data_IF_694563062413
#
_entry.id   IF_694563062413
#
_cell.length_a   1.000
_cell.length_b   1.000
_cell.length_c   1.000
_cell.angle_alpha   90.00
_cell.angle_beta   90.00
_cell.angle_gamma   90.00
#
_symmetry.space_group_name_H-M   'P 1'
#
loop_
_entity.id
_entity.type
_entity.pdbx_description
1 polymer ?
#
# COMPACT_ATOMS: atom_id res chain seq x y z
N UNK A 1 -7.13 -15.61 -0.20
CA UNK A 1 -5.64 -15.57 -0.22
C UNK A 1 -4.99 -15.57 -1.51
N UNK A 2 -5.17 -15.56 -2.38
CA UNK A 2 -4.70 -15.65 -3.77
C UNK A 2 -3.93 -14.49 -4.16
N UNK A 3 -4.59 -12.89 -3.98
CA UNK A 3 -4.60 -12.03 -4.36
C UNK A 3 -3.14 -11.21 -3.12
N UNK A 4 -2.94 -11.69 -2.27
CA UNK A 4 -1.75 -10.95 -1.60
C UNK A 4 -0.63 -12.36 -2.21
N UNK A 5 -0.79 -13.78 -2.21
CA UNK A 5 0.17 -14.62 -3.10
C UNK A 5 0.82 -13.70 -4.10
N UNK A 6 0.02 -13.57 -5.03
CA UNK A 6 0.10 -12.64 -6.47
C UNK A 6 1.17 -11.81 -6.45
N UNK A 7 0.55 -10.46 -5.22
CA UNK A 7 1.40 -9.71 -5.11
C UNK A 7 2.53 -9.43 -4.29
N UNK A 8 2.97 -10.74 -3.52
CA UNK A 8 4.06 -11.11 -2.86
C UNK A 8 5.16 -11.67 -3.77
N UNK A 9 4.67 -11.89 -4.89
CA UNK A 9 5.50 -12.89 -5.32
C UNK A 9 6.02 -11.40 -6.61
N UNK A 10 5.27 -10.43 -7.02
CA UNK A 10 5.17 -9.90 -7.81
C UNK A 10 6.09 -8.35 -7.21
N UNK A 11 6.13 -8.23 -5.79
CA UNK A 11 7.06 -7.78 -4.86
C UNK A 11 8.61 -8.14 -4.81
N UNK A 12 8.61 -9.31 -4.60
CA UNK A 12 9.71 -10.37 -4.87
C UNK A 12 10.23 -10.10 -6.34
N UNK A 13 10.12 -10.18 -7.07
CA UNK A 13 10.60 -9.66 -8.39
C UNK A 13 10.89 -8.14 -9.36
N UNK A 14 10.71 -7.60 -8.36
CA UNK A 14 10.39 -6.23 -9.18
C UNK A 14 11.66 -4.85 -8.75
N UNK A 15 12.23 -5.24 -9.71
CA UNK A 15 13.83 -3.81 -9.32
C UNK A 15 13.19 -2.88 -8.87
N UNK A 16 14.23 -2.53 -7.80
CA UNK A 16 13.81 -1.48 -7.01
C UNK A 16 12.99 -1.34 -5.77
N UNK A 17 12.69 -2.76 -5.26
CA UNK A 17 11.72 -3.16 -4.26
C UNK A 17 12.87 -3.42 -3.28
N UNK A 18 12.82 -2.40 -2.06
CA UNK A 18 14.21 -3.11 -0.99
C UNK A 18 13.32 -3.67 0.08
N UNK A 19 11.75 -3.46 0.28
CA UNK A 19 11.71 -4.70 1.62
C UNK A 19 9.91 -4.33 1.42
N UNK A 20 9.14 -4.73 2.45
CA UNK A 20 7.98 -4.36 2.85
C UNK A 20 7.29 -5.06 4.01
N UNK A 21 6.75 -5.05 4.49
CA UNK A 21 5.59 -5.34 5.59
C UNK A 21 4.16 -5.32 5.77
N UNK A 22 3.65 -6.03 6.46
CA UNK A 22 2.10 -6.08 6.58
C UNK A 22 1.41 -6.03 7.83
N UNK A 23 0.29 -5.21 7.93
CA UNK A 23 -0.50 -5.21 9.16
C UNK A 23 -1.87 -5.29 8.72
N UNK A 24 -2.23 -5.74 9.70
CA UNK A 24 -3.85 -5.93 9.50
C UNK A 24 -4.22 -6.22 11.17
N UNK A 25 -5.92 -5.38 10.77
CA UNK A 25 -6.84 -5.55 12.06
C UNK A 25 -8.09 -6.13 11.48
N UNK A 26 -7.93 -7.97 11.07
CA UNK A 26 -9.14 -8.22 10.16
C UNK A 26 -10.54 -7.50 10.73
N UNK A 27 -10.85 -7.71 12.08
CA UNK A 27 -12.31 -7.50 12.68
C UNK A 27 -12.37 -5.88 12.66
N UNK A 28 -11.75 -5.13 12.41
CA UNK A 28 -11.64 -3.58 12.06
C UNK A 28 -11.43 -3.61 10.39
N UNK A 29 -11.47 -4.16 9.69
CA UNK A 29 -10.87 -4.24 8.45
C UNK A 29 -10.26 -3.09 8.26
N UNK A 30 -9.39 -3.00 8.77
CA UNK A 30 -8.21 -2.03 8.58
C UNK A 30 -6.97 -3.17 8.36
N UNK A 31 -6.33 -2.48 6.81
CA UNK A 31 -5.36 -3.03 6.11
C UNK A 31 -4.01 -1.85 5.88
N UNK A 32 -2.94 -2.21 6.47
CA UNK A 32 -2.08 -1.59 6.07
C UNK A 32 -0.57 -1.90 5.18
N UNK A 33 0.30 -1.63 4.40
CA UNK A 33 1.11 -1.95 3.60
C UNK A 33 2.37 -0.54 3.90
N UNK A 34 3.54 -1.09 4.61
CA UNK A 34 4.51 -0.29 4.67
C UNK A 34 5.37 -0.55 3.85
N UNK A 35 6.05 -0.51 3.02
CA UNK A 35 6.78 -0.57 1.99
C UNK A 35 8.80 0.31 1.51
N UNK A 36 9.26 0.46 0.89
CA UNK A 36 10.59 0.97 0.76
C UNK A 36 11.42 0.43 -0.77
N UNK A 37 11.33 1.39 -1.53
CA UNK A 37 11.82 1.19 -2.78
C UNK A 37 13.19 2.24 -3.07
N UNK A 38 13.70 1.78 -3.72
CA UNK A 38 15.31 2.62 -4.23
C UNK A 38 14.30 4.19 -4.97
N UNK A 39 13.22 4.18 -5.31
CA UNK A 39 12.88 5.15 -6.09
C UNK A 39 11.69 5.48 -5.86
N UNK A 40 10.50 6.60 -6.53
CA UNK A 40 9.41 6.51 -7.08
C UNK A 40 8.78 6.35 -7.86
N UNK A 41 9.59 5.70 -8.89
CA UNK A 41 9.68 5.37 -10.52
C UNK A 41 9.22 3.77 -10.00
N UNK A 42 10.46 3.33 -9.28
CA UNK A 42 10.10 1.81 -9.19
C UNK A 42 8.62 1.29 -8.60
N UNK A 43 8.30 2.10 -7.36
CA UNK A 43 7.21 2.28 -6.78
C UNK A 43 6.16 2.29 -7.58
N UNK A 44 6.12 3.08 -8.32
CA UNK A 44 5.04 3.60 -9.57
C UNK A 44 5.17 2.23 -11.02
N UNK A 45 6.14 2.23 -11.21
CA UNK A 45 6.03 0.83 -12.39
C UNK A 45 5.32 -0.20 -11.60
N UNK A 46 5.73 -0.61 -9.90
CA UNK A 46 5.25 -2.05 -10.02
C UNK A 46 3.90 -1.70 -9.41
N UNK A 47 3.28 -0.49 -9.40
CA UNK A 47 1.59 0.03 -8.86
C UNK A 47 0.75 -0.35 -10.35
N UNK A 48 1.46 0.14 -11.42
CA UNK A 48 0.91 0.11 -12.74
C UNK A 48 0.88 -1.30 -13.22
N UNK A 49 1.79 -2.50 -12.36
CA UNK A 49 2.33 -3.43 -13.54
C UNK A 49 1.18 -4.69 -12.83
N UNK A 50 1.15 -5.68 -13.49
CA UNK A 50 0.36 -6.96 -13.07
C UNK A 50 0.93 -7.67 -12.06
N UNK A 51 0.50 -8.36 -10.98
CA UNK A 51 -1.17 -8.47 -10.81
C UNK A 51 -1.67 -7.50 -10.05
N UNK A 52 -0.41 -6.19 -9.90
CA UNK A 52 -0.83 -5.35 -8.69
C UNK A 52 -1.95 -4.58 -9.41
N UNK A 53 -2.05 -4.39 -10.47
CA UNK A 53 -2.62 -2.86 -10.89
C UNK A 53 -4.04 -3.83 -11.05
N UNK A 54 -4.18 -4.86 -11.86
CA UNK A 54 -5.38 -5.78 -11.80
C UNK A 54 -5.90 -5.86 -11.00
N UNK A 55 -5.27 -6.46 -9.08
CA UNK A 55 -5.80 -6.27 -8.04
C UNK A 55 -6.55 -5.27 -7.53
N UNK A 56 -5.80 -4.15 -7.96
CA UNK A 56 -6.20 -2.93 -7.02
C UNK A 56 -7.56 -2.62 -8.04
N UNK A 57 -7.74 -2.33 -9.10
CA UNK A 57 -8.75 -2.20 -10.26
C UNK A 57 -9.89 -2.65 -9.86
N UNK A 58 -9.92 -3.91 -9.44
CA UNK A 58 -10.80 -5.14 -8.88
C UNK A 58 -11.24 -4.86 -7.37
N UNK A 59 -10.37 -4.42 -6.42
CA UNK A 59 -10.70 -3.95 -5.04
C UNK A 59 -11.42 -2.95 -4.97
N UNK A 60 -10.62 -1.33 -5.55
CA UNK A 60 -11.42 -0.68 -5.37
C UNK A 60 -12.43 -0.27 -5.42
N UNK A 61 -13.97 -0.60 -5.59
CA UNK A 61 -15.25 -0.56 -5.50
C UNK A 61 -15.40 -1.46 -4.20
N UNK A 62 -14.81 -1.98 -3.23
CA UNK A 62 -15.01 -3.16 -2.22
C UNK A 62 -14.07 -2.13 -1.23
N UNK A 63 -13.26 -0.85 -1.28
CA UNK A 63 -12.71 -0.35 -0.78
C UNK A 63 -13.17 0.79 0.24
N UNK A 64 -13.02 0.87 1.46
CA UNK A 64 -13.18 2.25 2.20
C UNK A 64 -12.14 3.78 1.30
N UNK A 65 -12.30 4.43 2.06
CA UNK A 65 -11.73 6.08 2.08
C UNK A 65 -9.91 5.11 1.73
N UNK A 66 -9.14 5.15 1.35
CA UNK A 66 -7.18 4.95 1.92
C UNK A 66 -6.82 6.11 1.71
N UNK A 67 -6.20 6.04 2.54
CA UNK A 67 -4.85 7.19 2.14
C UNK A 67 -3.47 6.68 2.58
N UNK A 68 -2.36 7.24 1.31
CA UNK A 68 -1.09 7.47 1.31
C UNK A 68 -0.34 8.47 2.35
N UNK A 69 1.04 8.12 2.63
CA UNK A 69 1.43 8.72 3.09
C UNK A 69 2.77 8.62 2.40
N UNK A 70 4.05 9.09 1.86
CA UNK A 70 4.97 9.03 1.17
C UNK A 70 6.06 9.56 1.57
N UNK A 71 7.27 9.28 1.99
CA UNK A 71 8.63 10.11 2.77
C UNK A 71 9.70 9.52 1.82
N UNK A 72 10.92 10.57 1.91
CA UNK A 72 12.27 9.84 1.82
C UNK A 72 12.62 9.82 3.22
N UNK A 73 13.23 8.53 3.02
CA UNK A 73 14.16 7.70 4.02
C UNK A 73 15.87 7.83 3.73
N UNK A 74 16.56 7.94 4.40
CA UNK A 74 18.08 7.91 4.88
C UNK A 74 18.12 6.33 4.42
N UNK A 75 19.29 5.68 4.23
CA UNK A 75 19.85 4.22 4.10
C UNK A 75 19.73 3.53 5.53
N UNK A 76 20.35 4.50 6.55
CA UNK A 76 20.56 4.46 8.08
C UNK A 76 19.16 3.95 8.58
N UNK A 77 18.00 5.15 8.11
CA UNK A 77 16.75 4.61 8.65
C UNK A 77 15.58 3.55 8.42
N UNK A 78 16.27 2.55 6.92
CA UNK A 78 15.75 1.64 6.62
C UNK A 78 16.31 0.40 7.38
N UNK A 79 15.26 -0.35 8.03
CA UNK A 79 14.02 -0.31 7.81
C UNK A 79 12.99 0.41 8.58
N UNK A 80 12.32 1.17 8.12
CA UNK A 80 11.43 2.28 9.05
C UNK A 80 10.34 1.24 9.78
N UNK A 81 10.35 1.59 11.49
CA UNK A 81 9.42 1.16 12.34
C UNK A 81 7.82 1.82 11.91
N UNK A 82 7.05 0.47 12.72
CA UNK A 82 5.69 0.87 12.19
C UNK A 82 5.59 1.90 13.23
N UNK A 83 5.84 2.24 14.13
CA UNK A 83 5.71 3.53 15.48
C UNK A 83 6.05 4.78 14.51
N UNK A 84 7.14 4.90 13.73
CA UNK A 84 7.14 5.65 12.56
C UNK A 84 6.24 6.00 11.45
N UNK A 85 6.10 4.80 10.96
CA UNK A 85 4.72 4.94 9.54
C UNK A 85 3.37 5.51 10.66
N UNK A 86 3.37 5.13 11.43
CA UNK A 86 1.80 5.84 12.48
C UNK A 86 1.65 7.16 12.83
N UNK A 87 3.37 7.51 12.91
CA UNK A 87 3.55 9.03 13.65
C UNK A 87 3.25 9.87 12.26
N UNK A 88 3.73 9.47 11.03
CA UNK A 88 3.30 10.07 9.65
C UNK A 88 2.52 9.68 9.22
N UNK A 89 1.44 9.01 9.43
CA UNK A 89 0.27 8.68 8.88
C UNK A 89 -0.86 9.49 9.70
N UNK A 90 -0.33 10.00 10.94
CA UNK A 90 -1.52 11.25 11.98
C UNK A 90 -0.93 12.31 11.47
N UNK A 91 0.49 12.90 10.94
CA UNK A 91 0.83 13.91 11.15
C UNK A 91 0.69 14.72 9.54
N UNK A 92 0.61 13.88 8.84
CA UNK A 92 0.73 14.54 7.24
C UNK A 92 -1.05 14.32 6.71
N UNK A 93 -0.83 15.21 5.66
CA UNK A 93 -2.23 15.40 4.58
C UNK A 93 -1.88 14.14 3.77
N UNK A 94 -2.23 12.97 4.11
CA UNK A 94 -1.99 12.21 2.62
C UNK A 94 -3.10 12.01 1.87
N UNK A 95 -2.38 11.64 0.38
CA UNK A 95 -3.59 11.52 -0.59
C UNK A 95 -4.25 10.77 -0.32
N UNK A 96 -5.58 11.26 -0.34
CA UNK A 96 -7.07 10.27 0.02
C UNK A 96 -7.72 9.78 -1.38
N UNK A 97 -7.42 8.53 -1.44
CA UNK A 97 -8.33 7.77 -2.96
C UNK A 97 -9.70 7.59 -1.99
N UNK A 98 -10.70 7.89 -2.76
CA UNK A 98 -12.32 7.71 -2.12
C UNK A 98 -12.46 6.37 -3.34
N UNK A 99 -13.01 5.84 -2.30
CA UNK A 99 -13.69 3.99 -3.44
C UNK A 99 -15.12 4.38 -3.32
N UNK A 100 -15.44 4.59 -4.56
CA UNK A 100 -17.05 5.23 -5.38
C UNK A 100 -17.78 3.72 -4.93
N UNK A 101 -18.45 3.28 -4.30
CA UNK A 101 -19.33 2.25 -4.51
C UNK A 101 -20.09 1.13 -3.63
N UNK A 102 -20.62 2.46 -2.77
CA UNK A 102 -22.24 1.96 -2.51
C UNK A 102 -23.45 2.79 -2.31
N UNK A 103 -23.84 2.52 -3.72
CA UNK A 103 -25.57 2.35 -3.58
C UNK A 103 -26.05 2.05 -2.73
N UNK A 104 -26.77 2.33 -1.40
CA UNK A 104 -28.16 1.92 -1.02
C UNK A 104 -28.83 1.58 -1.99
N UNK A 105 -29.03 0.28 -2.14
CA UNK A 105 -30.64 -0.67 -2.75
C UNK A 105 -31.37 -0.66 -1.38
N UNK A 106 -32.73 -0.33 -1.30
CA UNK A 106 -34.09 -0.58 -0.53
C UNK A 106 -34.31 1.08 -0.08
#
# INVERSE_FOLDING_TARGET
MRYTQAIRGQLKGTEGAIGYSLRAKVLRRDFWTLSVWESEEALREFVRAEPHGGVMRSLVPHMGPTKFVRWKAQGSQVPPSWGEADRRMSAEEGEKVSGRGARRSS
#
